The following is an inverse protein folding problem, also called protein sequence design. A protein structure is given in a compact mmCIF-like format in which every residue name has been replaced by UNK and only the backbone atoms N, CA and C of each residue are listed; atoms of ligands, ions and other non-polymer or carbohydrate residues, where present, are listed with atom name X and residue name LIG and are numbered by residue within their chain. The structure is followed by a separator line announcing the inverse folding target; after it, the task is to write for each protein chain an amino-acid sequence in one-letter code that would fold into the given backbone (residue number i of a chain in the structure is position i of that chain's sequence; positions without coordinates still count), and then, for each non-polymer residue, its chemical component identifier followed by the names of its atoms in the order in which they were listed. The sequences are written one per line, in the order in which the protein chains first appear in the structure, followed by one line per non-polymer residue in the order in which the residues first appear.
data_IF_465880497601
#
_entry.id   IF_465880497601
#
_cell.length_a   1.000
_cell.length_b   1.000
_cell.length_c   1.000
_cell.angle_alpha   90.00
_cell.angle_beta   90.00
_cell.angle_gamma   90.00
#
_symmetry.space_group_name_H-M   'P 1'
#
loop_
_entity.id
_entity.type
_entity.pdbx_description
1 polymer ?
#
# COMPACT_ATOMS: atom_id res chain seq x y z
N UNK A 1 12.44 23.06 11.72
CA UNK A 1 11.38 23.14 11.18
C UNK A 1 10.52 22.08 10.31
N UNK A 2 11.42 21.76 9.33
CA UNK A 2 10.68 20.84 8.35
C UNK A 2 9.58 19.68 8.67
N UNK A 3 9.93 19.06 9.82
CA UNK A 3 9.25 17.90 10.69
C UNK A 3 7.85 18.08 11.67
N UNK A 4 7.97 19.49 11.58
CA UNK A 4 6.82 19.73 12.87
C UNK A 4 5.38 20.51 11.26
N UNK A 5 5.73 20.80 10.59
CA UNK A 5 4.85 21.26 9.97
C UNK A 5 4.12 19.64 9.24
N UNK A 6 4.91 18.91 9.05
CA UNK A 6 4.34 16.98 8.07
C UNK A 6 3.83 16.72 9.62
N UNK A 7 3.94 16.85 10.66
CA UNK A 7 2.89 16.40 12.16
C UNK A 7 1.97 16.85 11.55
N UNK A 8 1.77 18.32 11.52
CA UNK A 8 0.31 19.13 11.22
C UNK A 8 -0.74 17.99 10.54
N UNK A 9 -0.78 17.84 9.32
CA UNK A 9 -1.20 16.71 8.36
C UNK A 9 -1.61 15.62 9.42
N UNK A 10 -1.05 15.23 10.23
CA UNK A 10 -1.05 13.87 10.97
C UNK A 10 -2.54 13.66 11.21
N UNK A 11 -2.46 11.99 11.71
CA UNK A 11 -3.55 11.38 12.21
C UNK A 11 -3.33 11.43 13.66
N UNK A 12 -4.82 11.41 14.25
CA UNK A 12 -5.13 11.40 15.78
C UNK A 12 -5.06 10.28 16.21
N UNK A 13 -4.02 9.66 17.18
CA UNK A 13 -3.80 8.43 17.26
C UNK A 13 -5.03 8.06 17.98
N UNK A 14 -5.83 8.73 18.69
CA UNK A 14 -7.05 8.21 19.53
C UNK A 14 -8.01 8.01 18.56
N UNK A 15 -8.69 8.70 17.71
CA UNK A 15 -9.27 8.95 17.12
C UNK A 15 -9.59 7.76 15.71
N UNK A 16 -7.67 7.80 15.19
CA UNK A 16 -7.74 6.18 14.37
C UNK A 16 -7.77 4.75 14.87
N UNK A 17 -7.52 4.96 16.20
CA UNK A 17 -7.94 3.30 17.18
C UNK A 17 -9.40 3.28 17.42
N UNK A 18 -10.07 4.45 17.56
CA UNK A 18 -11.81 5.16 17.28
C UNK A 18 -12.19 4.58 15.84
N UNK A 19 -11.71 4.82 15.37
CA UNK A 19 -12.18 4.74 13.46
C UNK A 19 -11.91 3.15 13.22
N UNK A 20 -10.89 2.73 13.40
CA UNK A 20 -10.83 1.17 13.48
C UNK A 20 -11.71 0.32 13.70
N UNK A 21 -12.00 0.85 15.39
CA UNK A 21 -12.68 0.39 16.14
C UNK A 21 -14.14 0.33 15.53
N UNK A 22 -14.69 1.28 15.29
CA UNK A 22 -15.55 1.59 14.17
C UNK A 22 -16.04 0.64 13.38
N UNK A 23 -14.91 0.53 12.39
CA UNK A 23 -15.18 -0.10 10.88
C UNK A 23 -15.59 -1.40 11.69
N UNK A 24 -14.68 -1.70 12.68
CA UNK A 24 -14.84 -3.50 13.07
C UNK A 24 -16.83 -3.79 13.53
N UNK A 25 -17.29 -2.93 14.43
CA UNK A 25 -18.58 -2.69 14.64
C UNK A 25 -19.35 -2.52 13.75
N UNK A 26 -19.04 -2.15 12.21
CA UNK A 26 -20.37 -2.24 11.41
C UNK A 26 -20.61 -3.54 10.67
N UNK A 27 -19.85 -4.22 11.38
CA UNK A 27 -20.04 -5.73 10.78
C UNK A 27 -19.79 -6.47 9.24
N UNK A 28 -20.03 -5.24 8.05
CA UNK A 28 -19.35 -5.55 6.77
C UNK A 28 -18.37 -4.40 6.72
N UNK A 29 -17.63 -4.96 5.72
CA UNK A 29 -16.60 -3.90 5.23
C UNK A 29 -17.39 -2.92 4.25
N UNK A 30 -16.70 -1.58 4.19
CA UNK A 30 -16.74 -1.00 2.94
C UNK A 30 -16.91 -1.27 1.60
N UNK A 31 -17.88 -1.52 0.99
CA UNK A 31 -17.53 -2.04 -0.40
C UNK A 31 -16.84 -1.46 -1.60
N UNK A 32 -16.51 -0.14 -0.62
CA UNK A 32 -15.31 0.48 -2.09
C UNK A 32 -13.87 0.10 -1.12
N UNK A 33 -13.95 -0.30 -0.54
CA UNK A 33 -12.25 -1.01 0.38
C UNK A 33 -12.41 -2.45 -0.74
N UNK A 34 -13.66 -3.36 -1.09
CA UNK A 34 -13.51 -4.19 -2.00
C UNK A 34 -12.81 -4.22 -3.08
N UNK A 35 -13.78 -2.76 -3.94
CA UNK A 35 -13.79 -2.33 -5.26
C UNK A 35 -11.94 -2.08 -5.39
N UNK A 36 -11.78 -1.09 -4.29
CA UNK A 36 -10.19 -0.88 -4.46
C UNK A 36 -9.19 -2.15 -4.17
N UNK A 37 -9.63 -2.65 -3.77
CA UNK A 37 -8.67 -4.36 -3.64
C UNK A 37 -8.93 -4.72 -4.85
N UNK A 38 -9.74 -4.87 -5.88
CA UNK A 38 -10.01 -5.62 -7.24
C UNK A 38 -9.13 -4.52 -8.03
N UNK A 39 -9.31 -3.37 -7.94
CA UNK A 39 -8.24 -2.65 -8.97
C UNK A 39 -6.59 -2.46 -8.47
N UNK A 40 -6.66 -2.88 -7.37
CA UNK A 40 -4.89 -3.09 -7.18
C UNK A 40 -4.54 -4.11 -7.79
N UNK A 41 -5.22 -5.26 -7.45
CA UNK A 41 -4.79 -6.54 -8.29
C UNK A 41 -4.52 -6.28 -9.52
N UNK A 42 -5.40 -5.86 -10.29
CA UNK A 42 -5.33 -5.39 -11.51
C UNK A 42 -4.15 -4.29 -12.18
N UNK A 43 -3.57 -3.80 -11.18
CA UNK A 43 -2.45 -2.92 -11.25
C UNK A 43 -0.93 -3.76 -11.22
N UNK A 44 -1.19 -4.79 -10.46
CA UNK A 44 -0.30 -5.93 -10.75
C UNK A 44 -0.25 -7.11 -11.39
N UNK A 45 -1.05 -6.85 -12.56
CA UNK A 45 -1.05 -8.05 -13.78
C UNK A 45 0.18 -7.68 -14.59
N UNK A 46 0.51 -6.85 -14.76
CA UNK A 46 2.41 -6.38 -15.41
C UNK A 46 3.53 -6.80 -14.61
N UNK A 47 3.64 -6.94 -13.49
CA UNK A 47 4.63 -7.36 -12.42
C UNK A 47 4.30 -8.97 -12.51
N UNK A 48 3.91 -9.71 -13.12
CA UNK A 48 3.58 -11.24 -12.71
C UNK A 48 4.30 -11.85 -11.87
N UNK A 49 4.13 -11.32 -10.50
CA UNK A 49 4.37 -11.36 -9.36
C UNK A 49 4.00 -13.29 -8.78
N UNK A 50 4.49 -14.12 -8.28
CA UNK A 50 4.30 -15.35 -8.01
C UNK A 50 4.59 -15.56 -6.50
N UNK A 51 4.14 -14.93 -5.72
CA UNK A 51 4.59 -14.83 -4.13
C UNK A 51 3.90 -16.20 -3.67
N UNK A 52 5.32 -17.04 -3.17
CA UNK A 52 5.27 -18.14 -2.03
C UNK A 52 4.29 -17.53 -0.80
N UNK A 53 5.00 -16.51 -0.18
CA UNK A 53 4.14 -16.11 1.27
C UNK A 53 4.43 -14.46 0.75
N UNK A 54 3.05 -14.26 1.50
CA UNK A 54 2.34 -12.81 1.38
C UNK A 54 2.19 -12.07 2.88
N UNK A 55 2.93 -11.39 3.33
CA UNK A 55 1.92 -10.22 4.15
C UNK A 55 0.99 -9.28 4.02
N UNK A 56 -0.19 -9.82 4.29
CA UNK A 56 -1.25 -8.51 4.48
C UNK A 56 -1.24 -7.72 5.54
N UNK A 57 -1.04 -6.56 5.59
CA UNK A 57 -0.94 -5.48 6.21
C UNK A 57 -2.84 -4.65 6.30
N UNK A 58 -2.76 -5.18 7.77
CA UNK A 58 -4.44 -4.82 8.20
C UNK A 58 -5.84 -4.93 7.36
N UNK A 59 -5.70 -6.20 6.56
CA UNK A 59 -6.74 -7.04 5.94
C UNK A 59 -8.19 -6.70 6.39
N UNK A 60 -7.99 -6.50 7.94
CA UNK A 60 -9.61 -6.32 8.82
C UNK A 60 -10.13 -4.90 8.11
N UNK A 61 -9.44 -4.34 8.43
CA UNK A 61 -10.39 -2.62 8.39
C UNK A 61 -10.13 -2.79 6.64
N UNK A 62 -9.13 -2.42 5.85
CA UNK A 62 -8.38 -2.40 4.79
C UNK A 62 -9.48 -3.30 3.74
N UNK A 63 -9.63 -4.27 4.07
CA UNK A 63 -10.45 -5.69 2.87
C UNK A 63 -9.69 -6.08 1.91
N UNK A 64 -9.98 -6.79 1.35
CA UNK A 64 -9.51 -7.29 0.21
C UNK A 64 -8.81 -8.55 0.20
N UNK A 65 -8.70 -9.51 0.97
CA UNK A 65 -8.68 -10.37 1.69
C UNK A 65 -9.06 -11.67 0.51
N UNK A 66 -10.35 -11.51 0.13
CA UNK A 66 -10.19 -12.76 -0.90
C UNK A 66 -9.90 -12.71 -1.81
N UNK A 67 -10.19 -11.34 -2.36
CA UNK A 67 -9.26 -11.14 -3.49
C UNK A 67 -7.77 -11.49 -3.72
N UNK A 68 -7.35 -11.08 -2.73
CA UNK A 68 -5.63 -11.43 -2.48
C UNK A 68 -5.57 -13.13 -2.73
N UNK A 69 -6.49 -13.57 -1.68
CA UNK A 69 -6.71 -15.15 -1.78
C UNK A 69 -7.05 -15.93 -3.42
N UNK A 70 -8.02 -14.89 -3.98
CA UNK A 70 -8.24 -15.28 -5.46
C UNK A 70 -7.38 -15.22 -6.31
N UNK A 71 -6.24 -14.19 -6.12
CA UNK A 71 -5.12 -13.76 -7.21
C UNK A 71 -3.94 -15.13 -6.16
N UNK A 72 -3.59 -15.40 -5.41
CA UNK A 72 -2.44 -16.24 -5.01
C UNK A 72 -2.37 -17.27 -4.20
N UNK A 73 -3.88 -18.31 -4.88
CA UNK A 73 -4.13 -19.44 -3.88
C UNK A 73 -3.52 -19.94 -3.12
N UNK A 74 -1.98 -20.29 -4.05
CA UNK A 74 -1.20 -21.73 -2.99
C UNK A 74 -0.05 -20.45 -2.05
N UNK A 75 -0.21 -19.45 -2.12
CA UNK A 75 0.78 -18.20 -1.18
C UNK A 75 0.18 -18.82 0.33
N UNK A 76 1.54 -18.85 1.26
CA UNK A 76 1.42 -18.76 2.43
C UNK A 76 0.67 -16.96 2.86
N UNK A 77 -0.02 -17.41 3.82
CA UNK A 77 -0.15 -15.97 4.35
C UNK A 77 -0.03 -15.75 5.60
N UNK A 78 0.37 -14.74 5.82
CA UNK A 78 0.67 -14.00 6.97
C UNK A 78 -0.14 -12.71 7.22
N UNK A 79 -1.19 -12.60 7.69
CA UNK A 79 -2.32 -11.24 8.34
C UNK A 79 -1.86 -10.74 9.48
N UNK A 80 -1.76 -9.52 9.25
CA UNK A 80 -1.12 -8.67 10.63
C UNK A 80 -2.35 -7.43 10.83
N UNK A 81 -3.01 -7.95 11.87
CA UNK A 81 -4.28 -7.02 12.04
C UNK A 81 -3.59 -6.18 13.04
N UNK A 82 -4.51 -5.00 13.16
CA UNK A 82 -4.35 -3.60 14.01
C UNK A 82 -4.09 -3.59 15.48
N UNK A 83 -4.57 -4.63 16.22
CA UNK A 83 -4.89 -5.07 17.14
C UNK A 83 -5.07 -6.04 17.37
N UNK A 84 -5.19 -6.80 18.89
CA UNK A 84 -5.37 -8.11 19.06
C UNK A 84 -6.80 -8.42 19.32
N UNK A 85 -7.42 -7.57 19.46
CA UNK A 85 -9.19 -8.03 19.28
C UNK A 85 -9.55 -8.23 17.67
N UNK A 86 -8.62 -7.53 16.80
CA UNK A 86 -8.98 -7.95 15.25
C UNK A 86 -8.50 -9.04 14.92
N UNK A 87 -7.22 -9.07 15.70
CA UNK A 87 -6.43 -10.78 15.18
C UNK A 87 -6.94 -11.82 15.52
N UNK A 88 -7.83 -11.71 17.18
CA UNK A 88 -8.49 -12.78 17.90
C UNK A 88 -10.03 -13.19 16.81
N UNK A 89 -10.31 -11.96 16.21
CA UNK A 89 -11.83 -12.26 15.04
C UNK A 89 -11.38 -13.24 14.27
N UNK A 90 -9.95 -12.21 13.47
CA UNK A 90 -9.66 -12.89 12.16
C UNK A 90 -9.33 -14.46 12.32
N UNK A 91 -8.61 -14.82 13.48
CA UNK A 91 -8.44 -16.25 14.32
C UNK A 91 -9.73 -16.94 14.40
N UNK A 92 -10.52 -16.73 14.51
CA UNK A 92 -11.59 -17.34 14.52
C UNK A 92 -12.57 -16.99 13.54
N UNK A 93 -12.09 -16.60 12.54
CA UNK A 93 -12.94 -16.45 10.96
C UNK A 93 -12.47 -18.03 10.25
N UNK A 94 -11.08 -17.54 10.10
CA UNK A 94 -9.77 -18.71 9.38
C UNK A 94 -9.90 -19.95 9.95
N UNK A 95 -10.21 -20.50 11.35
CA UNK A 95 -11.00 -21.69 11.92
C UNK A 95 -11.87 -22.14 11.50
N UNK A 96 -12.94 -21.07 11.38
CA UNK A 96 -14.35 -21.67 10.56
C UNK A 96 -14.05 -21.54 9.21
N UNK A 97 -13.27 -21.60 8.66
CA UNK A 97 -13.10 -21.51 6.81
C UNK A 97 -12.32 -22.93 6.89
N UNK A 98 -11.15 -23.45 8.00
CA UNK A 98 -10.71 -24.39 7.52
C UNK A 98 -11.09 -25.82 8.12
N UNK A 99 -13.24 -25.61 8.51
CA UNK A 99 -14.15 -26.32 9.48
C UNK A 99 -14.75 -26.93 7.67
N UNK A 100 -14.98 -25.53 7.11
CA UNK A 100 -15.86 -25.58 5.75
C UNK A 100 -15.24 -26.72 4.75
N UNK A 101 -14.06 -26.96 4.56
CA UNK A 101 -13.41 -27.56 3.36
C UNK A 101 -13.25 -26.91 2.65
N UNK A 102 -13.35 -25.67 2.61
CA UNK A 102 -12.74 -24.61 1.33
C UNK A 102 -11.18 -24.37 1.37
N UNK A 103 -10.80 -25.79 0.72
CA UNK A 103 -9.15 -25.97 0.81
C UNK A 103 -8.30 -24.61 0.03
N UNK A 104 -7.51 -24.14 1.04
CA UNK A 104 -6.77 -23.26 1.16
C UNK A 104 -5.74 -23.30 2.01
N UNK A 105 -4.32 -23.13 1.85
CA UNK A 105 -3.21 -22.94 3.21
C UNK A 105 -3.77 -22.24 4.28
N UNK A 106 -3.72 -22.38 5.48
CA UNK A 106 -4.61 -21.62 6.62
C UNK A 106 -3.14 -20.13 7.09
N UNK A 107 -3.98 -19.43 6.95
CA UNK A 107 -3.35 -17.85 7.28
C UNK A 107 -3.08 -18.03 8.71
N UNK A 108 -1.74 -17.59 8.76
CA UNK A 108 -0.99 -16.92 10.22
C UNK A 108 -1.62 -15.89 10.93
N UNK A 109 -2.19 -15.33 11.73
CA UNK A 109 -2.44 -14.45 12.52
C UNK A 109 -2.24 -13.55 13.09
N UNK A 110 -1.11 -12.04 13.01
CA UNK A 110 -0.67 -11.53 14.15
C UNK A 110 -1.53 -10.25 14.31
N UNK A 111 -0.52 -9.71 15.47
CA UNK A 111 -1.18 -8.11 15.56
C UNK A 111 -0.06 -7.18 15.28
N UNK A 112 -0.51 -6.32 14.88
CA UNK A 112 0.81 -5.40 13.75
C UNK A 112 1.70 -4.78 15.29
N UNK A 113 1.81 -5.14 16.39
CA UNK A 113 2.94 -4.79 17.50
C UNK A 113 3.92 -6.26 17.86
N UNK A 114 3.46 -7.17 16.75
CA UNK A 114 4.24 -8.49 16.77
C UNK A 114 5.60 -8.08 15.78
N UNK A 115 6.83 -8.88 16.65
CA UNK A 115 7.74 -8.23 15.95
C UNK A 115 8.37 -9.19 14.66
N UNK A 116 8.72 -8.25 13.71
CA UNK A 116 9.43 -8.51 12.42
C UNK A 116 9.71 -10.00 12.41
N UNK A 117 10.61 -10.53 12.95
CA UNK A 117 10.61 -11.93 13.21
C UNK A 117 9.72 -12.87 13.01
N UNK A 118 8.33 -12.75 13.97
CA UNK A 118 7.66 -13.31 14.26
C UNK A 118 6.57 -13.46 12.68
N UNK A 119 6.66 -12.55 11.94
CA UNK A 119 5.74 -11.90 10.90
C UNK A 119 6.66 -12.53 10.00
N UNK A 120 7.94 -12.60 9.69
CA UNK A 120 8.88 -13.37 8.49
C UNK A 120 8.77 -12.56 7.30
N UNK A 121 9.96 -12.82 6.87
CA UNK A 121 10.16 -12.05 5.39
C UNK A 121 8.71 -12.27 4.06
N UNK A 122 8.92 -12.07 3.02
CA UNK A 122 7.65 -12.55 2.12
C UNK A 122 8.23 -11.64 0.86
N UNK A 123 7.55 -12.51 -0.37
CA UNK A 123 7.88 -11.65 -1.58
C UNK A 123 6.87 -10.59 -1.70
N UNK A 124 6.01 -10.50 -1.57
CA UNK A 124 4.80 -9.86 -1.51
C UNK A 124 4.11 -9.00 0.17
N UNK A 125 4.17 -7.72 0.17
CA UNK A 125 3.83 -7.29 1.10
C UNK A 125 2.35 -6.38 0.78
N UNK A 126 0.91 -6.30 0.82
CA UNK A 126 -0.13 -5.92 0.41
C UNK A 126 -0.91 -5.00 1.59
N UNK A 127 -1.30 -4.24 1.14
CA UNK A 127 -1.89 -3.16 1.93
C UNK A 127 -2.74 -2.37 1.59
N UNK A 128 -3.96 -2.97 1.47
CA UNK A 128 -5.17 -2.16 1.05
C UNK A 128 -5.65 -1.17 1.99
N UNK A 129 -6.01 0.43 1.69
CA UNK A 129 -6.81 1.15 2.53
C UNK A 129 -6.44 1.64 3.80
N UNK A 130 -5.16 1.04 4.20
CA UNK A 130 -4.77 1.06 5.97
C UNK A 130 -3.67 2.24 5.84
N UNK A 131 -2.89 2.78 5.07
CA UNK A 131 -2.30 3.72 5.50
C UNK A 131 -2.81 4.78 5.74
N UNK A 132 -4.21 5.62 5.85
CA UNK A 132 -4.57 6.73 5.25
C UNK A 132 -4.46 6.48 7.14
N UNK A 133 -5.06 5.48 7.92
CA UNK A 133 -5.62 5.52 9.31
C UNK A 133 -4.03 5.16 9.96
N UNK A 134 -2.83 5.49 9.31
CA UNK A 134 -1.45 5.41 10.49
C UNK A 134 -1.25 6.93 10.88
N UNK A 135 -0.21 6.77 11.81
CA UNK A 135 -0.11 7.97 12.73
C UNK A 135 1.18 8.29 12.17
N UNK A 136 2.39 7.11 11.64
CA UNK A 136 3.51 7.64 11.51
C UNK A 136 3.55 6.45 10.27
N UNK A 137 3.47 7.34 8.98
CA UNK A 137 3.40 6.25 7.79
C UNK A 137 5.37 6.53 7.44
N UNK A 138 6.15 7.09 7.45
CA UNK A 138 7.20 6.48 7.44
C UNK A 138 8.05 5.69 7.43
N UNK A 139 7.62 5.16 9.24
CA UNK A 139 8.26 4.40 9.76
C UNK A 139 7.34 2.79 9.30
N UNK A 140 6.17 2.68 8.96
CA UNK A 140 5.50 1.90 8.62
C UNK A 140 5.84 0.88 7.08
N UNK A 141 6.49 2.47 6.17
CA UNK A 141 6.66 2.14 5.14
C UNK A 141 8.15 1.63 5.14
N UNK A 142 9.25 1.82 5.87
CA UNK A 142 10.38 1.26 6.50
C UNK A 142 10.01 -0.19 7.13
N UNK A 143 9.08 -0.75 7.50
CA UNK A 143 8.74 -1.58 8.05
C UNK A 143 8.75 -2.43 7.02
N UNK A 144 7.81 -2.40 6.41
CA UNK A 144 6.97 -2.80 4.87
C UNK A 144 8.64 -3.65 4.30
N UNK A 145 9.42 -2.20 3.99
CA UNK A 145 10.99 -2.59 3.36
C UNK A 145 11.19 -3.67 3.85
N UNK A 146 11.68 -3.89 5.40
CA UNK A 146 12.34 -5.19 6.30
C UNK A 146 11.63 -6.34 6.16
N UNK A 147 10.60 -6.03 5.82
CA UNK A 147 9.34 -7.48 5.89
C UNK A 147 9.57 -7.98 4.25
N UNK A 148 9.82 -7.08 3.45
CA UNK A 148 10.09 -7.80 1.84
C UNK A 148 11.45 -8.50 1.62
N UNK A 149 11.47 -9.65 1.24
CA UNK A 149 12.62 -10.72 0.83
C UNK A 149 13.09 -9.67 -0.47
N UNK A 150 14.65 -10.10 -0.72
CA UNK A 150 15.39 -9.06 -2.01
C UNK A 150 14.33 -9.75 -3.11
N UNK A 151 14.10 -8.59 -3.89
CA UNK A 151 13.42 -8.70 -5.20
C UNK A 151 11.76 -8.13 -4.74
N UNK A 152 11.67 -8.85 -3.65
CA UNK A 152 10.15 -8.59 -3.09
C UNK A 152 9.72 -7.11 -3.26
N UNK A 153 8.20 -7.05 -3.54
CA UNK A 153 7.44 -5.90 -3.61
C UNK A 153 6.64 -5.62 -2.52
N UNK A 154 6.48 -4.08 -2.36
CA UNK A 154 5.08 -3.65 -1.93
C UNK A 154 4.10 -3.16 -2.26
N UNK A 155 3.08 -3.51 -2.45
CA UNK A 155 1.91 -3.30 -3.04
C UNK A 155 0.71 -2.62 -2.07
N UNK A 156 0.24 -1.33 -2.04
CA UNK A 156 -0.52 -0.57 -1.05
C UNK A 156 -1.68 0.75 -2.32
N UNK A 157 -2.81 0.56 -1.09
CA UNK A 157 -3.37 1.94 -1.73
C UNK A 157 -4.01 2.49 -0.21
N UNK A 158 -4.48 4.17 -0.51
CA UNK A 158 -4.72 4.56 0.51
C UNK A 158 -5.27 5.96 -0.25
N UNK A 159 -6.22 6.73 0.69
CA UNK A 159 -7.00 7.59 0.28
C UNK A 159 -6.10 9.05 0.01
N UNK A 160 -5.99 10.11 -0.92
CA UNK A 160 -5.44 10.74 -1.81
C UNK A 160 -6.22 12.32 -1.10
N UNK A 161 -5.51 13.42 -1.39
CA UNK A 161 -5.81 14.71 -0.98
C UNK A 161 -7.07 15.23 -1.29
N UNK A 162 -7.71 14.83 -2.51
CA UNK A 162 -8.84 15.18 -3.38
C UNK A 162 -10.20 14.62 -2.39
N UNK A 163 -9.54 13.65 -1.84
CA UNK A 163 -10.85 12.79 -0.92
C UNK A 163 -11.71 13.52 -0.35
N UNK A 164 -13.36 14.05 -0.61
CA UNK A 164 -14.15 14.64 0.30
C UNK A 164 -14.09 16.09 0.04
N UNK A 165 -12.77 16.31 -1.02
CA UNK A 165 -13.26 18.12 -1.30
C UNK A 165 -14.48 18.62 -1.22
N UNK A 166 -15.30 17.89 -1.69
CA UNK A 166 -16.63 19.05 -1.53
C UNK A 166 -17.16 19.10 -0.13
N UNK A 167 -17.03 18.34 1.03
CA UNK A 167 -17.54 18.54 2.59
C UNK A 167 -16.77 19.01 3.23
N UNK A 168 -15.20 19.31 2.12
CA UNK A 168 -13.96 20.10 3.17
C UNK A 168 -14.44 21.66 3.09
N UNK A 169 -14.97 21.75 1.79
CA UNK A 169 -15.49 23.14 0.97
C UNK A 169 -16.63 23.92 1.88
N UNK A 170 -17.79 22.78 1.88
CA UNK A 170 -18.76 23.40 2.87
C UNK A 170 -18.74 23.25 4.42
N UNK A 171 -17.40 22.37 4.75
CA UNK A 171 -17.53 22.77 6.47
C UNK A 171 -16.63 24.42 6.72
N UNK A 172 -15.73 24.31 5.74
CA UNK A 172 -14.92 25.61 5.84
C UNK A 172 -16.22 26.91 5.52
N UNK A 173 -16.95 26.83 4.27
CA UNK A 173 -18.14 28.01 4.56
C UNK A 173 -18.88 27.95 5.73
N UNK A 174 -18.71 27.32 6.14
CA UNK A 174 -20.02 27.51 7.41
C UNK A 174 -19.08 27.19 8.71
N UNK A 175 -17.50 27.60 8.15
CA UNK A 175 -16.41 27.69 9.68
C UNK A 175 -16.78 26.69 10.79
N UNK A 176 -16.82 25.54 10.03
CA UNK A 176 -16.56 24.37 11.16
C UNK A 176 -15.18 23.80 10.80
N UNK A 177 -14.82 23.10 12.00
CA UNK A 177 -13.55 22.23 11.71
C UNK A 177 -13.16 21.52 10.64
N UNK A 178 -12.57 20.94 10.33
CA UNK A 178 -12.02 20.16 9.07
C UNK A 178 -12.74 18.95 9.14
N UNK A 179 -13.62 18.14 8.19
CA UNK A 179 -14.50 17.01 8.43
C UNK A 179 -13.59 15.81 8.43
N UNK A 180 -12.54 15.68 7.64
CA UNK A 180 -11.23 14.86 7.23
C UNK A 180 -9.84 15.19 7.80
N UNK A 181 -9.10 14.09 7.81
CA UNK A 181 -7.57 14.35 8.40
C UNK A 181 -6.99 14.83 7.13
N UNK A 182 -5.60 15.71 6.56
CA UNK A 182 -4.83 15.86 6.14
C UNK A 182 -4.45 14.66 5.28
N UNK A 183 -4.56 14.26 4.25
CA UNK A 183 -4.41 12.64 3.62
C UNK A 183 -3.02 13.31 2.76
N UNK A 184 -2.29 12.12 2.45
CA UNK A 184 -0.84 12.27 2.15
C UNK A 184 -0.92 12.49 0.71
N UNK A 185 -0.42 13.05 -0.29
CA UNK A 185 -0.15 13.71 -1.14
C UNK A 185 0.52 12.46 -2.28
N UNK A 186 0.34 11.86 -3.35
CA UNK A 186 1.26 10.73 -4.22
C UNK A 186 3.02 11.39 -4.47
N UNK A 187 3.12 12.26 -4.52
CA UNK A 187 4.47 12.97 -4.30
C UNK A 187 5.43 12.58 -2.85
N UNK A 188 4.36 13.34 -2.13
CA UNK A 188 4.96 12.60 -0.30
C UNK A 188 4.85 11.23 -0.40
N UNK A 189 4.26 10.77 -1.11
CA UNK A 189 4.57 8.67 -0.97
C UNK A 189 5.14 8.59 -1.64
N UNK A 190 6.19 9.14 -2.54
CA UNK A 190 6.78 8.82 -3.67
C UNK A 190 8.58 8.91 -2.86
N UNK A 191 8.33 9.67 -2.66
CA UNK A 191 9.52 10.27 -1.83
C UNK A 191 9.57 9.96 -0.38
N UNK A 192 8.45 9.02 0.24
CA UNK A 192 8.54 7.94 2.09
C UNK A 192 9.50 6.72 0.75
N UNK A 193 8.64 6.37 -0.07
CA UNK A 193 9.06 4.89 -0.64
C UNK A 193 10.34 5.27 -0.87
N UNK A 194 11.44 6.05 -1.33
CA UNK A 194 12.63 6.64 -1.59
C UNK A 194 13.21 6.49 -0.33
N UNK A 195 12.89 7.09 0.21
CA UNK A 195 13.70 7.38 1.62
C UNK A 195 13.43 6.11 2.62
N UNK A 196 12.61 5.25 2.41
CA UNK A 196 12.73 4.27 3.27
C UNK A 196 13.81 2.86 2.43
N UNK A 197 14.27 3.38 1.14
CA UNK A 197 15.29 2.87 0.24
C UNK A 197 14.58 1.57 -0.45
N UNK A 198 13.05 2.11 -1.27
CA UNK A 198 12.81 1.24 -2.35
C UNK A 198 12.94 1.64 -3.39
N UNK A 199 12.99 0.63 -4.33
CA UNK A 199 14.10 0.79 -6.10
C UNK A 199 12.66 0.95 -6.87
N UNK A 200 12.18 1.63 -8.06
CA UNK A 200 11.53 2.26 -8.62
C UNK A 200 10.34 2.00 -8.14
N UNK A 201 9.73 3.40 -7.49
CA UNK A 201 8.68 3.29 -6.81
C UNK A 201 7.58 3.89 -7.94
N UNK A 202 6.27 3.44 -7.84
CA UNK A 202 5.31 3.85 -9.44
C UNK A 202 4.16 4.04 -8.32
N UNK A 203 3.98 5.08 -8.40
CA UNK A 203 2.51 5.65 -7.86
C UNK A 203 1.56 5.82 -8.74
N UNK A 204 0.70 5.99 -9.07
CA UNK A 204 -1.06 6.11 -9.58
C UNK A 204 -2.16 6.53 -8.87
N UNK A 205 -2.81 7.42 -9.08
CA UNK A 205 -4.00 7.80 -8.92
C UNK A 205 -5.40 7.85 -9.32
N UNK A 206 -6.26 7.66 -8.89
CA UNK A 206 -7.74 7.92 -9.43
C UNK A 206 -8.30 8.74 -8.76
N UNK A 207 -9.31 9.37 -9.30
CA UNK A 207 -10.75 9.95 -8.89
C UNK A 207 -12.03 9.53 -9.01
N UNK A 208 -12.80 8.68 -7.90
CA UNK A 208 -14.32 7.81 -8.09
C UNK A 208 -14.76 9.20 -7.74
N UNK A 209 -15.65 9.30 -8.21
CA UNK A 209 -17.26 10.08 -7.95
C UNK A 209 -18.35 9.52 -7.40
N UNK A 210 -18.45 9.82 -6.27
CA UNK A 210 -19.25 8.94 -5.69
C UNK A 210 -20.80 9.70 -5.29
N UNK A 211 -21.79 9.04 -5.52
CA UNK A 211 -23.33 9.41 -5.44
C UNK A 211 -24.17 8.99 -4.60
N UNK A 212 -25.05 9.73 -3.22
CA UNK A 212 -25.78 9.14 -2.67
C UNK A 212 -27.54 10.30 -3.39
N UNK A 213 -28.63 9.15 -2.62
CA UNK A 213 -29.58 10.00 -3.36
C UNK A 213 -30.13 10.85 -1.79
N UNK A 214 -29.44 11.01 -0.61
CA UNK A 214 -29.98 11.82 0.35
C UNK A 214 -28.41 12.55 0.91
N UNK A 215 -28.18 13.14 2.19
CA UNK A 215 -27.75 13.56 2.96
C UNK A 215 -27.49 12.40 4.05
N UNK A 216 -28.87 11.96 4.28
CA UNK A 216 -29.05 10.88 5.29
C UNK A 216 -28.27 9.57 4.97
N UNK A 217 -28.38 9.25 3.51
CA UNK A 217 -27.75 7.96 2.95
C UNK A 217 -26.20 8.27 3.28
N UNK A 218 -25.38 9.75 2.41
CA UNK A 218 -24.77 9.99 2.60
C UNK A 218 -24.06 9.83 3.67
N UNK A 219 -23.92 10.34 5.09
CA UNK A 219 -23.74 10.24 6.28
C UNK A 219 -23.56 9.32 7.19
N UNK A 220 -24.45 8.16 6.54
CA UNK A 220 -24.55 6.87 6.89
C UNK A 220 -23.14 5.93 6.32
N UNK A 221 -23.08 6.34 5.17
CA UNK A 221 -21.76 5.26 4.96
C UNK A 221 -20.66 6.35 4.94
N UNK A 222 -20.66 7.25 5.12
CA UNK A 222 -19.58 8.14 5.36
C UNK A 222 -19.03 7.71 6.92
N UNK A 223 -19.90 7.33 7.65
CA UNK A 223 -19.91 6.51 9.06
C UNK A 223 -19.35 5.27 9.18
N UNK A 224 -19.56 4.44 7.70
CA UNK A 224 -18.75 3.24 7.55
C UNK A 224 -17.09 3.28 7.26
N UNK A 225 -16.56 4.01 6.84
CA UNK A 225 -15.71 4.73 6.35
C UNK A 225 -14.29 4.75 7.72
N UNK A 226 -15.24 4.79 8.74
CA UNK A 226 -14.31 5.36 10.37
C UNK A 226 -14.33 6.28 10.86
N UNK A 227 -14.62 7.96 10.13
CA UNK A 227 -15.10 9.07 10.32
C UNK A 227 -13.70 9.73 10.39
N UNK A 228 -13.71 10.73 11.09
CA UNK A 228 -12.62 11.80 10.90
C UNK A 228 -11.18 11.72 12.05
N UNK A 229 -10.09 11.43 11.57
CA UNK A 229 -8.91 11.38 12.48
C UNK A 229 -8.40 12.45 12.38
N UNK A 230 -8.91 13.76 12.21
CA UNK A 230 -8.59 14.76 12.43
C UNK A 230 -7.36 15.40 13.53
N UNK A 231 -6.67 15.73 13.70
CA UNK A 231 -6.32 16.16 15.24
C UNK A 231 -6.83 17.39 15.51
N UNK A 232 -7.54 18.47 14.82
CA UNK A 232 -8.31 19.61 14.89
C UNK A 232 -9.82 19.03 14.82
N UNK A 233 -10.15 18.10 14.87
CA UNK A 233 -11.72 18.02 14.33
C UNK A 233 -12.33 18.40 15.76
N UNK A 234 -13.91 18.46 15.69
CA UNK A 234 -14.16 18.77 16.37
C UNK A 234 -14.26 17.60 17.64
N UNK A 235 -13.91 18.09 19.20
CA UNK A 235 -13.80 17.38 20.21
C UNK A 235 -14.72 16.52 20.67
N UNK A 236 -15.99 16.93 20.67
CA UNK A 236 -17.03 16.54 21.27
C UNK A 236 -18.44 15.69 20.69
N UNK A 237 -19.52 15.51 20.94
CA UNK A 237 -20.44 15.07 20.14
C UNK A 237 -21.12 16.72 19.86
N UNK A 238 -21.40 16.16 18.37
CA UNK A 238 -22.57 16.90 18.18
C UNK A 238 -23.56 17.10 18.10
N UNK A 239 -24.56 18.37 18.35
CA UNK A 239 -25.95 18.39 18.92
C UNK A 239 -27.20 17.85 17.50
N UNK A 240 -28.59 17.37 17.71
CA UNK A 240 -29.27 17.19 16.85
C UNK A 240 -29.50 18.52 16.11
N UNK A 241 -29.12 19.40 16.55
CA UNK A 241 -29.47 21.06 15.61
C UNK A 241 -28.08 21.19 14.76
N UNK A 242 -26.88 20.76 15.25
CA UNK A 242 -26.04 20.79 14.21
C UNK A 242 -25.88 20.11 13.25
N UNK A 243 -26.80 18.37 13.40
CA UNK A 243 -27.14 17.25 12.40
C UNK A 243 -27.71 17.93 11.15
N UNK A 244 -28.59 18.88 11.83
CA UNK A 244 -29.81 19.18 10.70
C UNK A 244 -29.22 20.27 9.73
N UNK A 245 -28.18 20.87 10.68
CA UNK A 245 -27.70 22.00 9.94
C UNK A 245 -26.52 21.29 8.83
N UNK A 246 -26.21 20.25 8.77
CA UNK A 246 -25.44 19.51 7.91
C UNK A 246 -25.93 18.76 6.75
N UNK A 247 -27.28 18.20 7.07
CA UNK A 247 -27.61 17.54 6.62
C UNK A 247 -28.58 19.05 5.69
N UNK A 248 -29.06 19.94 5.39
CA UNK A 248 -29.45 20.73 4.72
C UNK A 248 -28.50 21.45 3.95
N UNK A 249 -27.08 21.83 4.58
CA UNK A 249 -26.60 22.38 4.00
C UNK A 249 -25.72 21.39 3.02
N UNK A 250 -26.18 19.88 2.45
CA UNK A 250 -25.36 18.80 1.60
C UNK A 250 -26.33 18.92 0.77
N UNK A 251 -27.95 19.07 1.41
CA UNK A 251 -28.93 18.87 0.47
C UNK A 251 -29.12 19.97 -0.55
N UNK A 252 -28.65 21.15 -0.13
CA UNK A 252 -28.37 22.17 -0.80
C UNK A 252 -27.32 22.54 -1.94
N UNK A 253 -26.78 21.34 -2.25
CA UNK A 253 -25.78 21.47 -2.82
C UNK A 253 -25.94 19.74 -4.08
N UNK A 254 -27.12 19.42 -3.47
CA UNK A 254 -27.70 18.32 -4.81
C UNK A 254 -28.08 18.49 -5.99
N UNK A 255 -27.26 18.10 -6.89
CA UNK A 255 -27.34 18.02 -8.02
C UNK A 255 -29.16 18.31 -8.83
N UNK A 256 -29.31 18.53 -9.90
CA UNK A 256 -30.62 18.32 -10.57
C UNK A 256 -31.32 17.52 -10.22
N UNK A 257 -30.87 16.35 -10.35
CA UNK A 257 -31.82 14.83 -9.98
C UNK A 257 -31.81 14.64 -8.27
N UNK A 258 -31.43 15.58 -7.38
CA UNK A 258 -31.41 15.63 -6.45
C UNK A 258 -30.28 14.42 -5.58
N UNK A 259 -29.22 13.97 -6.24
CA UNK A 259 -28.24 13.35 -5.79
C UNK A 259 -26.77 14.36 -4.75
N UNK A 260 -26.08 13.80 -4.12
CA UNK A 260 -25.22 14.21 -3.97
C UNK A 260 -23.93 13.24 -4.34
N UNK A 261 -23.09 14.52 -5.31
CA UNK A 261 -21.87 13.65 -5.29
C UNK A 261 -20.71 14.15 -4.64
N UNK A 262 -19.63 13.11 -4.20
CA UNK A 262 -18.12 13.54 -3.48
C UNK A 262 -17.44 12.82 -4.31
N UNK A 263 -16.38 13.41 -4.15
CA UNK A 263 -14.93 12.97 -4.98
C UNK A 263 -14.40 12.24 -3.59
N UNK A 264 -13.54 10.86 -4.21
CA UNK A 264 -13.00 9.92 -3.44
C UNK A 264 -11.81 9.92 -4.33
N UNK A 265 -10.50 10.43 -3.55
CA UNK A 265 -9.11 10.08 -4.39
C UNK A 265 -8.41 8.97 -3.51
N UNK A 266 -7.96 8.29 -4.52
CA UNK A 266 -7.06 7.01 -4.37
C UNK A 266 -5.99 7.35 -4.90
N UNK A 267 -5.10 6.87 -4.21
CA UNK A 267 -3.67 6.50 -4.42
C UNK A 267 -3.25 5.26 -4.49
N UNK A 268 -2.56 4.43 -5.52
CA UNK A 268 -1.85 3.03 -5.66
C UNK A 268 -0.13 3.71 -5.56
N UNK A 269 0.12 2.36 -4.98
CA UNK A 269 2.16 2.70 -4.92
C UNK A 269 2.40 1.03 -4.94
N UNK A 270 3.25 0.57 -5.47
CA UNK A 270 4.19 -0.17 -5.16
C UNK A 270 5.87 0.08 -5.67
N UNK A 271 6.85 -0.44 -5.19
CA UNK A 271 7.98 -0.25 -5.12
C UNK A 271 8.80 -1.64 -4.62
N UNK A 272 9.91 -2.06 -4.91
CA UNK A 272 10.64 -2.99 -5.16
C UNK A 272 11.94 -2.91 -3.96
N UNK A 273 12.20 -4.12 -3.41
CA UNK A 273 13.47 -4.11 -1.97
C UNK A 273 14.46 -4.44 -3.32
N UNK A 274 15.30 -3.54 -3.72
CA UNK A 274 16.27 -3.69 -4.29
C UNK A 274 17.68 -4.65 -3.61
N UNK A 275 18.16 -5.90 -4.24
CA UNK A 275 19.58 -6.00 -3.62
C UNK A 275 20.36 -5.40 -3.28
N UNK A 276 21.13 -5.92 -2.06
CA UNK A 276 22.12 -4.50 -1.50
C UNK A 276 23.04 -4.19 -2.33
N UNK A 277 23.54 -2.89 -2.62
CA UNK A 277 24.50 -2.52 -3.65
C UNK A 277 25.99 -3.16 -3.12
N UNK A 278 26.65 -3.80 -3.38
CA UNK A 278 27.98 -3.78 -3.42
C UNK A 278 28.70 -2.52 -3.45
N UNK A 279 29.02 -2.13 -2.40
CA UNK A 279 29.55 -1.03 -1.88
C UNK A 279 30.74 -1.83 -2.38
N UNK A 280 31.71 -0.57 -3.39
CA UNK A 280 32.70 -0.35 -4.31
C UNK A 280 33.68 0.53 -2.90
N UNK A 281 33.71 0.15 -2.00
CA UNK A 281 34.48 0.91 -0.94
C UNK A 281 35.53 0.46 -0.71
N UNK A 282 36.16 -0.75 -1.48
CA UNK A 282 37.67 -0.75 -1.53
C UNK A 282 37.78 -0.23 -3.23
N UNK A 283 39.05 0.89 -3.61
CA UNK A 283 39.83 0.66 -4.29
C UNK A 283 40.09 -0.12 -4.84
N UNK A 284 39.50 -0.97 -6.11
CA UNK A 284 40.27 -2.38 -6.77
C UNK A 284 41.64 -1.81 -7.21
N UNK A 285 42.45 -1.74 -6.36
CA UNK A 285 44.37 -1.22 -6.96
C UNK A 285 44.41 -2.69 -8.21
N UNK A 286 43.79 -2.33 -9.07
CA UNK A 286 44.42 -3.53 -9.83
C UNK A 286 46.15 -2.75 -10.16
N UNK A 287 47.12 -4.03 -9.51
CA UNK A 287 48.14 -3.54 -9.86
C UNK A 287 48.66 -3.74 -11.35
N UNK A 288 49.61 -2.50 -11.99
CA UNK A 288 49.96 -2.32 -13.31
C UNK A 288 50.34 -4.05 -13.75
N UNK A 289 50.66 -4.64 -12.60
CA UNK A 289 51.60 -6.53 -13.25
C UNK A 289 50.07 -7.13 -13.98
N UNK A 290 49.23 -7.12 -12.63
CA UNK A 290 47.52 -7.83 -12.84
C UNK A 290 47.43 -6.93 -14.59
N UNK A 291 47.17 -5.72 -14.91
CA UNK A 291 46.55 -5.19 -16.24
C UNK A 291 47.57 -5.55 -16.80
N UNK A 292 48.99 -5.49 -16.86
CA UNK A 292 49.41 -6.61 -17.80
C UNK A 292 49.26 -7.89 -18.31
N UNK A 293 49.26 -8.43 -16.92
CA UNK A 293 48.66 -10.00 -17.28
C UNK A 293 47.35 -10.31 -18.06
N UNK A 294 46.20 -9.52 -17.61
CA UNK A 294 45.17 -9.49 -18.17
C UNK A 294 45.40 -8.87 -19.82
N UNK A 295 45.75 -8.16 -20.20
CA UNK A 295 46.43 -7.37 -21.66
C UNK A 295 47.18 -8.66 -22.42
N UNK A 296 47.95 -9.09 -21.51
CA UNK A 296 48.95 -10.24 -22.51
C UNK A 296 47.84 -11.52 -22.82
N UNK A 297 47.06 -11.74 -21.88
CA UNK A 297 46.15 -13.05 -22.10
C UNK A 297 44.85 -12.49 -22.93
N UNK A 298 44.52 -11.26 -23.75
CA UNK A 298 43.63 -11.35 -24.46
C UNK A 298 44.23 -11.11 -25.89
N UNK A 299 45.43 -10.67 -25.98
CA UNK A 299 46.43 -10.48 -27.03
C UNK A 299 47.11 -12.26 -27.29
N UNK A 300 47.22 -12.92 -26.68
CA UNK A 300 47.39 -14.48 -26.62
C UNK A 300 45.79 -15.44 -27.28
N UNK A 301 45.06 -15.30 -26.90
CA UNK A 301 43.48 -15.75 -27.15
C UNK A 301 43.27 -15.17 -28.79
N UNK A 302 43.43 -13.93 -28.99
CA UNK A 302 43.15 -13.36 -30.35
C UNK A 302 44.25 -13.93 -31.75
N UNK A 303 45.95 -14.36 -31.31
CA UNK A 303 46.46 -14.71 -32.27
C UNK A 303 46.08 -16.48 -32.40
N UNK A 304 45.30 -17.33 -31.30
CA UNK A 304 45.30 -18.56 -31.71
C UNK A 304 44.06 -18.75 -32.35
N UNK A 305 43.19 -17.46 -32.19
CA UNK A 305 42.17 -17.55 -32.88
C UNK A 305 42.16 -17.35 -34.60
N UNK A 306 43.27 -16.21 -34.68
CA UNK A 306 43.75 -16.06 -36.37
C UNK A 306 44.56 -17.36 -36.81
N UNK A 307 45.74 -18.44 -36.20
CA UNK A 307 46.07 -19.54 -36.59
C UNK A 307 44.52 -20.84 -36.59
N UNK A 308 44.12 -20.69 -36.03
CA UNK A 308 42.88 -21.84 -36.62
C UNK A 308 41.65 -21.35 -37.93
N UNK A 309 41.66 -20.10 -38.03
CA UNK A 309 40.97 -20.07 -38.92
C UNK A 309 41.74 -19.45 -40.42
N UNK A 310 43.31 -19.52 -40.36
CA UNK A 310 44.31 -19.28 -41.96
C UNK A 310 44.44 -21.36 -41.89
N UNK A 311 44.45 -22.26 -40.84
CA UNK A 311 44.63 -23.52 -40.88
C UNK A 311 43.13 -24.77 -41.57
N UNK A 312 42.00 -23.49 -41.58
CA UNK A 312 40.83 -24.70 -41.84
C UNK A 312 40.04 -23.58 -43.43
N UNK A 313 41.07 -22.88 -43.84
CA UNK A 313 41.21 -22.25 -45.44
C UNK A 313 41.99 -23.08 -46.69
N UNK A 314 42.53 -23.81 -46.18
CA UNK A 314 43.63 -24.65 -47.06
C UNK A 314 43.12 -25.77 -47.14
N UNK A 315 42.19 -26.89 -46.96
CA UNK A 315 42.05 -27.84 -47.11
C UNK A 315 40.62 -27.78 -48.27
N UNK A 316 40.31 -27.55 -49.29
CA UNK A 316 39.53 -27.84 -50.35
C UNK A 316 40.11 -29.33 -51.45
N UNK A 317 39.58 -30.05 -51.10
CA UNK A 317 40.28 -31.38 -52.13
C UNK A 317 39.15 -31.09 -53.30
N UNK A 318 39.73 -31.02 -54.55
CA UNK A 318 39.15 -31.55 -56.26
C UNK A 318 38.89 -32.83 -55.98
N UNK A 319 37.53 -32.92 -56.47
CA UNK A 319 37.23 -33.36 -56.99
C UNK A 319 35.50 -33.53 -57.36
#
# INVERSE_FOLDING_TARGET
MAVSERNARGVDPVAARAAIARIARGGALPWLHGEIARRLVERLAPIRLQPRRIVEWWPGPGGGDDVVRAAYPRAERVLVEPDAAWAARRRAAERRRWWSFASGAGATVVDDRADDAAIGRAQLVWANMALHLVVDAPALIARWLRLLDVEGVVVFSCLGPATLRELRELYAAQGWPSPTPGFIDMHDLGDMLVDAGFAEPVLDQETITLRWPSAEALLAELAQLGGNTHPARHAGLRTPAWRRRLVEALAGRADRDGSIALSIEVAYGHGFKAPPRLRADAPVAVSLDDMRAMVRRQRGSSRDGALKSVALSRRSPSR
#
